data_IF_632201201815
#
_entry.id   IF_632201201815
#
_cell.length_a   1.000
_cell.length_b   1.000
_cell.length_c   1.000
_cell.angle_alpha   90.00
_cell.angle_beta   90.00
_cell.angle_gamma   90.00
#
_symmetry.space_group_name_H-M   'P 1'
#
loop_
_entity.id
_entity.type
_entity.pdbx_description
1 polymer ?
#
# COMPACT_ATOMS: atom_id res chain seq x y z
N UNK A 1 10.46 12.32 -6.83
CA UNK A 1 8.35 12.45 -5.91
C UNK A 1 8.70 12.31 -4.58
N UNK A 2 7.73 12.77 -3.85
CA UNK A 2 7.51 12.32 -2.37
C UNK A 2 6.64 10.76 -2.15
N UNK A 3 7.40 10.21 -1.09
CA UNK A 3 6.89 8.51 -0.85
C UNK A 3 5.60 8.88 -0.58
N UNK A 4 4.93 7.89 -1.30
CA UNK A 4 3.59 7.40 -0.87
C UNK A 4 3.26 7.00 0.04
N UNK A 5 2.67 7.64 0.55
CA UNK A 5 2.38 6.37 2.09
C UNK A 5 0.82 5.86 2.57
N UNK A 6 1.42 4.68 2.40
CA UNK A 6 0.43 3.51 2.74
C UNK A 6 0.06 3.58 4.75
N UNK A 7 -1.18 4.13 5.20
CA UNK A 7 -1.74 3.91 6.09
C UNK A 7 -2.39 2.20 6.51
N UNK A 8 -1.18 2.00 7.81
CA UNK A 8 -1.71 0.70 8.30
C UNK A 8 -2.54 0.79 9.38
N UNK A 9 -3.21 -0.25 10.05
CA UNK A 9 -3.88 -0.35 11.14
C UNK A 9 -4.04 -1.76 11.62
N UNK A 10 -3.25 -1.86 12.33
CA UNK A 10 -3.34 -3.77 13.04
C UNK A 10 -4.97 -3.55 14.09
N UNK A 11 -5.54 -4.39 13.76
CA UNK A 11 -6.81 -4.77 14.11
C UNK A 11 -6.58 -6.47 15.07
N UNK A 12 -7.67 -6.59 15.32
CA UNK A 12 -7.44 -8.07 16.44
C UNK A 12 -7.67 -9.15 15.36
N UNK A 13 -8.36 -8.80 13.79
CA UNK A 13 -8.62 -9.50 13.23
C UNK A 13 -8.10 -9.35 11.84
N UNK A 14 -7.24 -8.62 12.12
CA UNK A 14 -7.03 -8.08 10.58
C UNK A 14 -6.04 -6.66 10.05
N UNK A 15 -5.28 -6.54 8.90
CA UNK A 15 -4.38 -5.30 9.09
C UNK A 15 -5.70 -4.46 7.59
N UNK A 16 -5.85 -3.14 7.91
CA UNK A 16 -6.20 -2.41 7.13
C UNK A 16 -5.19 -1.04 6.57
N UNK A 17 -5.26 -1.13 5.65
CA UNK A 17 -4.54 -0.43 4.09
C UNK A 17 -4.87 0.60 3.63
N UNK A 18 -4.78 1.94 3.71
CA UNK A 18 -5.95 3.06 3.65
C UNK A 18 -4.43 3.94 3.15
N UNK A 19 -5.03 4.67 1.78
CA UNK A 19 -4.47 5.89 1.68
C UNK A 19 -5.68 7.43 1.79
N UNK A 20 -4.91 8.76 2.36
CA UNK A 20 -5.07 9.32 2.31
C UNK A 20 -5.52 10.36 1.24
N UNK A 21 -6.99 11.02 0.88
CA UNK A 21 -7.75 11.59 0.42
C UNK A 21 -7.05 12.62 -0.67
N UNK A 22 -5.77 13.24 -0.12
CA UNK A 22 -4.81 13.96 -1.14
C UNK A 22 -3.97 12.80 -2.35
N UNK A 23 -3.86 11.86 -1.70
CA UNK A 23 -3.06 11.12 -2.69
C UNK A 23 -3.74 10.22 -3.59
N UNK A 24 -5.43 9.93 -3.31
CA UNK A 24 -6.15 9.75 -3.72
C UNK A 24 -6.54 10.54 -5.31
N UNK A 25 -6.21 11.77 -5.11
CA UNK A 25 -6.39 12.67 -5.92
C UNK A 25 -5.43 13.05 -6.82
N UNK A 26 -4.54 12.87 -5.90
CA UNK A 26 -3.15 13.00 -6.61
C UNK A 26 -2.70 11.15 -8.11
N UNK A 27 -3.01 10.79 -7.91
CA UNK A 27 -2.93 9.02 -8.98
C UNK A 27 -3.76 9.43 -9.56
N UNK A 28 -5.46 10.31 -9.08
CA UNK A 28 -6.18 9.97 -10.23
C UNK A 28 -5.53 11.33 -11.34
N UNK A 29 -5.26 12.62 -10.72
CA UNK A 29 -4.68 13.46 -11.74
C UNK A 29 -3.24 12.67 -12.59
N UNK A 30 -2.84 11.99 -12.00
CA UNK A 30 -1.60 10.88 -12.68
C UNK A 30 -2.07 10.37 -13.80
N UNK A 31 -2.86 9.47 -13.04
CA UNK A 31 -3.59 8.38 -13.80
C UNK A 31 -4.97 8.63 -13.94
N UNK A 32 -5.49 9.19 -15.46
CA UNK A 32 -7.01 9.40 -15.61
C UNK A 32 -7.77 8.21 -15.18
N UNK A 33 -7.38 7.13 -15.60
CA UNK A 33 -8.26 5.67 -15.44
C UNK A 33 -7.87 4.71 -14.02
N UNK A 34 -7.25 5.22 -13.43
CA UNK A 34 -6.47 4.68 -12.11
C UNK A 34 -8.25 4.89 -11.49
N UNK A 35 -8.30 3.86 -10.71
CA UNK A 35 -9.32 3.40 -9.36
C UNK A 35 -9.03 3.53 -8.16
N UNK A 36 -8.21 4.15 -7.90
CA UNK A 36 -7.69 4.06 -6.11
C UNK A 36 -8.77 3.90 -5.72
N UNK A 37 -8.65 2.47 -4.65
CA UNK A 37 -9.68 2.00 -3.29
C UNK A 37 -8.96 2.98 -2.03
N UNK A 38 -9.94 3.46 -1.12
CA UNK A 38 -9.79 3.93 -0.09
C UNK A 38 -9.05 3.41 1.38
N UNK A 39 -9.93 1.94 1.07
CA UNK A 39 -9.11 1.09 2.51
C UNK A 39 -9.23 -0.45 1.85
N UNK A 40 -8.03 -1.31 1.89
CA UNK A 40 -8.39 -2.87 1.78
C UNK A 40 -8.23 -3.34 2.92
N UNK A 41 -8.65 -4.30 3.66
CA UNK A 41 -8.81 -5.18 4.81
C UNK A 41 -8.45 -6.52 4.34
N UNK A 42 -7.42 -7.03 5.35
CA UNK A 42 -7.18 -8.16 5.16
C UNK A 42 -7.16 -8.87 6.10
N UNK A 43 -7.81 -9.98 6.48
CA UNK A 43 -8.23 -10.55 7.59
C UNK A 43 -7.27 -11.96 7.68
N UNK A 44 -7.35 -12.04 8.42
CA UNK A 44 -6.70 -13.65 8.84
C UNK A 44 -7.55 -14.15 10.64
N UNK A 45 -7.65 -15.69 10.10
CA UNK A 45 -8.06 -16.38 10.82
C UNK A 45 -6.71 -17.20 12.12
N UNK A 46 -5.99 -16.84 11.80
CA UNK A 46 -4.62 -17.17 12.79
C UNK A 46 -3.53 -16.12 12.71
N UNK A 47 -3.29 -15.58 13.41
CA UNK A 47 -2.88 -14.25 13.94
C UNK A 47 -0.92 -14.33 12.87
N UNK A 48 -0.68 -15.34 13.66
CA UNK A 48 0.69 -16.29 13.38
C UNK A 48 1.09 -16.18 11.71
N UNK A 49 0.02 -16.94 11.59
CA UNK A 49 0.32 -16.72 9.80
C UNK A 49 0.51 -15.31 9.20
N UNK A 50 0.18 -14.38 9.63
CA UNK A 50 -0.03 -13.16 9.00
C UNK A 50 1.67 -12.17 9.23
N UNK A 51 2.05 -12.42 9.98
CA UNK A 51 3.82 -11.91 10.45
C UNK A 51 4.89 -12.00 9.96
N UNK A 52 4.56 -13.81 8.94
CA UNK A 52 5.02 -14.42 8.38
C UNK A 52 5.08 -14.31 6.46
N UNK A 53 3.98 -13.07 6.45
CA UNK A 53 3.99 -12.67 5.14
C UNK A 53 4.19 -10.65 5.21
N UNK A 54 4.71 -10.59 6.30
CA UNK A 54 5.28 -9.58 6.43
C UNK A 54 6.38 -9.07 4.88
N UNK A 55 6.03 -8.03 4.18
CA UNK A 55 7.02 -8.00 2.83
C UNK A 55 6.32 -8.22 1.64
N UNK A 56 5.54 -9.72 1.60
CA UNK A 56 4.69 -10.17 0.79
C UNK A 56 3.34 -9.80 0.25
N UNK A 57 2.92 -9.42 1.66
CA UNK A 57 1.84 -8.93 1.43
C UNK A 57 1.54 -7.38 0.91
N UNK A 58 2.57 -6.38 1.48
CA UNK A 58 2.84 -5.19 1.17
C UNK A 58 2.79 -4.77 -0.73
N UNK A 59 3.68 -6.22 -0.92
CA UNK A 59 3.62 -5.73 -2.41
C UNK A 59 2.13 -6.35 -3.31
N UNK A 60 1.60 -7.16 -3.09
CA UNK A 60 0.29 -7.28 -3.18
C UNK A 60 -0.63 -5.79 -3.10
N UNK A 61 -0.24 -5.96 -1.91
CA UNK A 61 -1.60 -4.55 -1.50
C UNK A 61 -1.28 -3.49 -2.26
N UNK A 62 -0.23 -2.60 -2.54
CA UNK A 62 0.33 -1.17 -3.15
C UNK A 62 -0.34 -1.09 -4.37
N UNK A 63 -0.47 -2.29 -5.46
CA UNK A 63 -0.84 -1.98 -6.76
C UNK A 63 -2.34 -2.32 -6.43
N UNK A 64 -3.11 -2.94 -5.79
CA UNK A 64 -4.79 -3.04 -5.54
C UNK A 64 -5.16 -1.27 -5.06
N UNK A 65 -4.42 -1.38 -4.28
CA UNK A 65 -5.11 -0.04 -3.20
C UNK A 65 -4.87 0.99 -4.35
N UNK A 66 -3.54 1.13 -4.67
CA UNK A 66 -3.43 2.79 -5.91
C UNK A 66 -4.64 2.12 -7.48
N UNK A 67 -4.89 1.02 -7.62
CA UNK A 67 -5.53 0.89 -8.76
C UNK A 67 -5.30 1.56 -10.52
N UNK A 68 -3.85 1.53 -10.28
CA UNK A 68 -3.92 1.84 -11.95
C UNK A 68 -3.78 0.52 -12.69
N UNK A 69 -3.84 0.88 -14.29
CA UNK A 69 -3.98 0.30 -15.18
C UNK A 69 -3.24 -0.72 -15.48
N UNK A 70 -1.81 0.06 -15.44
CA UNK A 70 -0.32 -0.90 -15.72
C UNK A 70 0.35 -1.35 -14.32
N UNK A 71 1.03 -2.24 -14.61
CA UNK A 71 2.24 -2.42 -13.49
C UNK A 71 3.54 -1.39 -13.86
N UNK A 72 4.09 -0.99 -14.64
CA UNK A 72 4.83 0.13 -15.43
C UNK A 72 4.16 1.58 -14.91
N UNK A 73 3.24 1.81 -14.69
CA UNK A 73 2.69 3.02 -13.66
C UNK A 73 3.54 3.10 -12.19
N UNK A 74 3.25 1.93 -11.71
CA UNK A 74 4.27 1.67 -10.56
C UNK A 74 5.90 2.45 -10.45
N UNK A 75 6.23 2.21 -11.70
CA UNK A 75 7.45 2.65 -11.39
C UNK A 75 8.32 3.41 -11.65
N UNK A 76 6.96 5.10 -11.79
CA UNK A 76 6.87 6.22 -11.57
C UNK A 76 6.99 6.71 -10.31
N UNK A 77 6.66 6.12 -9.15
CA UNK A 77 6.91 6.76 -7.50
C UNK A 77 8.21 5.82 -7.75
N UNK A 78 8.77 6.45 -6.82
CA UNK A 78 10.40 6.54 -6.12
C UNK A 78 10.23 5.60 -4.93
N UNK A 79 9.29 5.53 -3.87
CA UNK A 79 9.24 4.64 -2.77
C UNK A 79 7.60 4.45 -2.56
N UNK A 80 7.67 3.48 -1.65
CA UNK A 80 6.11 3.37 -1.41
C UNK A 80 6.23 3.40 0.23
N UNK A 81 5.55 3.63 1.71
CA UNK A 81 5.81 3.59 2.70
C UNK A 81 5.03 3.31 2.91
N UNK A 82 4.41 1.98 4.17
CA UNK A 82 3.55 1.55 5.31
C UNK A 82 4.33 2.07 6.58
N UNK A 83 3.00 2.87 6.94
CA UNK A 83 2.99 3.50 7.94
C UNK A 83 2.02 3.39 9.10
N UNK A 84 2.51 2.64 10.35
CA UNK A 84 1.94 2.22 11.12
C UNK A 84 1.17 3.26 11.96
N UNK A 85 -0.28 3.42 11.90
CA UNK A 85 -1.14 4.99 12.50
C UNK A 85 -0.70 5.04 13.79
N UNK A 86 -0.54 3.85 14.40
CA UNK A 86 -0.93 4.21 15.94
C UNK A 86 0.85 4.39 16.74
N UNK A 87 1.38 4.39 16.07
CA UNK A 87 2.68 4.86 16.31
C UNK A 87 3.44 5.92 15.55
N UNK A 88 3.47 5.84 14.32
CA UNK A 88 3.59 6.97 13.40
C UNK A 88 5.14 6.23 12.48
N UNK A 89 5.59 5.00 13.42
CA UNK A 89 6.75 3.88 12.34
C UNK A 89 6.37 3.70 11.20
N UNK A 90 7.58 3.61 10.12
CA UNK A 90 7.50 3.36 8.74
C UNK A 90 7.61 1.72 9.02
N UNK A 91 6.74 0.84 8.75
CA UNK A 91 6.62 -0.52 9.17
C UNK A 91 7.54 -1.86 8.11
N UNK A 92 7.33 -1.16 7.02
CA UNK A 92 8.05 -1.27 5.93
C UNK A 92 8.22 -0.37 4.31
N UNK A 93 8.89 -0.54 3.52
CA UNK A 93 9.62 0.01 2.57
C UNK A 93 9.62 -0.51 1.24
N UNK A 94 9.07 -0.19 0.61
CA UNK A 94 9.64 -0.35 -1.41
C UNK A 94 9.75 0.31 -1.83
N UNK A 95 10.74 0.15 -3.24
CA UNK A 95 10.36 0.75 -4.65
C UNK A 95 10.08 -0.14 -5.34
N UNK A 96 8.96 0.56 -6.39
CA UNK A 96 8.36 -0.43 -7.25
C UNK A 96 9.24 -0.81 -8.62
N UNK A 97 10.41 -0.04 -8.47
CA UNK A 97 11.47 0.16 -9.78
C UNK A 97 12.00 -1.42 -9.59
N UNK A 98 12.30 -2.20 -7.86
CA UNK A 98 13.08 -2.51 -7.49
C UNK A 98 12.62 -3.97 -7.18
N UNK A 99 11.42 -3.98 -7.74
CA UNK A 99 10.02 -5.74 -7.47
C UNK A 99 10.31 -6.29 -8.45
N UNK A 100 11.87 -6.95 -8.63
CA UNK A 100 11.81 -8.26 -9.48
C UNK A 100 11.19 -9.45 -9.30
N UNK A 101 10.00 -9.13 -9.99
CA UNK A 101 9.09 -10.23 -10.25
C UNK A 101 9.57 -11.89 -9.86
#
# INVERSE_FOLDING_TARGET
MDAIKIKVNKQMDGYSFSISPSIRDFIRKLFPNAHPANNIFVGYDTKSNFEVYAGKLESQIYPALLGVDSKSDLNQFDEIQFVDTQTGNVLYKLNPRDEKV
#
